data_IF_445545269293
#
_entry.id   IF_445545269293
#
_cell.length_a   1.000
_cell.length_b   1.000
_cell.length_c   1.000
_cell.angle_alpha   90.00
_cell.angle_beta   90.00
_cell.angle_gamma   90.00
#
_symmetry.space_group_name_H-M   'P 1'
#
loop_
_entity.id
_entity.type
_entity.pdbx_description
1 polymer ?
#
# COMPACT_ATOMS: atom_id res chain seq x y z
N UNK A 1 -74.35 30.42 -59.58
CA UNK A 1 -74.50 30.03 -58.90
C UNK A 1 -74.62 28.55 -58.51
N UNK A 2 -74.05 27.78 -57.30
CA UNK A 2 -73.38 27.94 -56.36
C UNK A 2 -72.57 26.78 -56.31
N UNK A 3 -71.37 26.47 -56.00
CA UNK A 3 -70.39 25.62 -56.49
C UNK A 3 -70.06 25.12 -54.90
N UNK A 4 -70.95 23.60 -55.12
CA UNK A 4 -70.66 22.65 -53.84
C UNK A 4 -69.33 22.09 -53.75
N UNK A 5 -68.30 22.18 -52.40
CA UNK A 5 -67.27 22.29 -51.99
C UNK A 5 -67.39 21.20 -50.88
N UNK A 6 -67.41 19.67 -50.85
CA UNK A 6 -67.54 18.92 -49.68
C UNK A 6 -65.60 19.34 -49.17
N UNK A 7 -65.70 19.79 -48.13
CA UNK A 7 -64.26 19.74 -47.20
C UNK A 7 -64.52 18.29 -46.47
N UNK A 8 -63.40 17.67 -46.54
CA UNK A 8 -63.15 16.23 -45.79
C UNK A 8 -61.80 16.93 -44.93
N UNK A 9 -62.38 16.85 -43.43
CA UNK A 9 -61.40 17.12 -42.59
C UNK A 9 -61.73 16.62 -41.17
N UNK A 10 -60.76 15.78 -40.90
CA UNK A 10 -60.41 15.29 -39.41
C UNK A 10 -61.45 13.74 -39.25
N UNK A 11 -60.36 12.87 -39.55
CA UNK A 11 -59.88 11.78 -38.76
C UNK A 11 -58.12 11.42 -39.21
N UNK A 12 -57.65 11.68 -37.90
CA UNK A 12 -56.86 10.95 -37.51
C UNK A 12 -55.96 12.00 -36.43
N UNK A 13 -56.36 11.48 -35.46
CA UNK A 13 -55.47 12.04 -33.98
C UNK A 13 -56.37 10.95 -32.88
N UNK A 14 -55.79 10.05 -32.64
CA UNK A 14 -55.95 9.17 -31.59
C UNK A 14 -55.14 8.34 -31.17
N UNK A 15 -54.37 7.61 -30.29
CA UNK A 15 -53.01 6.49 -30.22
C UNK A 15 -51.87 6.77 -30.51
N UNK A 16 -51.52 7.94 -29.74
CA UNK A 16 -49.86 8.13 -29.82
C UNK A 16 -49.34 8.68 -27.71
N UNK A 17 -50.36 8.16 -27.26
CA UNK A 17 -50.11 8.62 -25.70
C UNK A 17 -49.76 7.25 -24.39
N UNK A 18 -49.15 6.36 -24.75
CA UNK A 18 -49.26 5.87 -23.07
C UNK A 18 -48.15 4.24 -23.55
N UNK A 19 -46.66 5.33 -23.47
CA UNK A 19 -45.76 4.53 -23.29
C UNK A 19 -45.06 5.78 -21.97
N UNK A 20 -45.38 4.96 -20.53
CA UNK A 20 -45.81 5.73 -19.32
C UNK A 20 -43.79 4.69 -18.95
N UNK A 21 -42.91 5.67 -18.62
CA UNK A 21 -41.84 5.06 -18.33
C UNK A 21 -41.47 4.34 -17.37
N UNK A 22 -42.20 3.22 -17.05
CA UNK A 22 -41.99 2.40 -15.65
C UNK A 22 -40.01 2.61 -16.03
N UNK A 23 -40.04 3.52 -15.07
CA UNK A 23 -38.35 3.72 -15.06
C UNK A 23 -38.11 3.38 -13.50
N UNK A 24 -38.14 2.03 -13.20
CA UNK A 24 -37.79 1.71 -11.90
C UNK A 24 -36.47 1.94 -11.55
N UNK A 25 -36.59 3.16 -10.75
CA UNK A 25 -35.82 3.60 -9.87
C UNK A 25 -35.32 2.76 -9.07
N UNK A 26 -33.82 1.33 -9.42
CA UNK A 26 -33.61 0.79 -8.57
C UNK A 26 -32.90 1.54 -7.21
N UNK A 27 -33.25 0.83 -6.21
CA UNK A 27 -32.89 1.52 -5.20
C UNK A 27 -31.39 1.01 -4.77
N UNK A 28 -30.58 2.16 -4.82
CA UNK A 28 -28.91 1.99 -4.95
C UNK A 28 -28.46 1.70 -3.32
N UNK A 29 -28.14 0.81 -2.93
CA UNK A 29 -27.36 0.64 -1.54
C UNK A 29 -27.40 1.83 -0.72
N UNK A 30 -27.22 2.20 -0.05
CA UNK A 30 -26.49 3.32 0.69
C UNK A 30 -26.26 2.31 2.29
N UNK A 31 -24.76 2.62 2.81
CA UNK A 31 -23.81 2.07 3.19
C UNK A 31 -24.56 2.65 4.68
N UNK A 32 -24.77 1.21 5.51
CA UNK A 32 -24.96 1.62 6.77
C UNK A 32 -23.94 1.11 8.14
N UNK A 33 -24.20 1.76 9.11
CA UNK A 33 -23.49 0.72 10.62
C UNK A 33 -23.70 -0.43 9.95
N UNK A 34 -22.41 -1.75 10.11
CA UNK A 34 -22.82 -2.71 10.45
C UNK A 34 -22.63 -3.75 8.99
N UNK A 35 -23.00 -2.60 7.64
CA UNK A 35 -22.93 -3.42 6.84
C UNK A 35 -20.99 -3.61 6.00
N UNK A 36 -21.39 -4.76 5.42
CA UNK A 36 -19.99 -5.37 4.71
C UNK A 36 -20.03 -4.73 3.60
N UNK A 37 -18.98 -4.03 3.37
CA UNK A 37 -18.66 -3.01 1.66
C UNK A 37 -17.76 -4.07 1.34
N UNK A 38 -17.51 -4.01 0.04
CA UNK A 38 -16.46 -3.83 -0.88
C UNK A 38 -15.76 -2.49 -1.79
N UNK A 39 -14.46 -2.37 -1.80
CA UNK A 39 -14.35 -0.96 -2.02
C UNK A 39 -12.81 -1.43 -2.73
N UNK A 40 -13.10 0.27 -3.65
CA UNK A 40 -11.47 0.78 -3.61
C UNK A 40 -10.83 1.73 -3.42
N UNK A 41 -9.72 1.59 -3.12
CA UNK A 41 -9.22 3.55 -2.81
C UNK A 41 -7.51 3.35 -3.27
N UNK A 42 -7.67 4.87 -3.29
CA UNK A 42 -6.12 5.28 -3.65
C UNK A 42 -5.70 6.76 -3.04
N UNK A 43 -5.16 5.97 -1.65
CA UNK A 43 -4.48 6.89 -0.88
C UNK A 43 -2.90 7.76 -1.26
N UNK A 44 -3.42 9.23 -1.21
CA UNK A 44 -1.88 10.00 -2.01
C UNK A 44 -1.34 10.85 -0.71
N UNK A 45 0.33 11.15 -0.62
CA UNK A 45 0.96 12.29 0.29
C UNK A 45 0.14 13.45 -0.21
N UNK A 46 0.02 14.45 0.84
CA UNK A 46 0.42 16.11 0.52
C UNK A 46 0.97 16.48 -0.85
N UNK A 47 1.94 15.85 -1.14
CA UNK A 47 3.14 16.23 -2.69
C UNK A 47 2.09 15.50 -3.77
N UNK A 48 1.29 14.70 -3.41
CA UNK A 48 0.54 13.91 -4.52
C UNK A 48 0.92 12.50 -5.03
N UNK A 49 2.20 12.17 -4.62
CA UNK A 49 2.87 10.63 -4.35
C UNK A 49 1.50 9.65 -4.17
N UNK A 50 1.47 8.66 -4.22
CA UNK A 50 0.52 7.56 -4.05
C UNK A 50 1.19 6.69 -2.70
N UNK A 51 0.63 6.67 -1.95
CA UNK A 51 1.01 5.74 -0.42
C UNK A 51 0.86 4.65 -0.53
N UNK A 52 -0.65 4.35 -1.01
CA UNK A 52 -1.49 3.01 -0.73
C UNK A 52 -2.37 3.09 -1.61
N UNK A 53 -2.74 2.00 -2.52
CA UNK A 53 -4.21 1.86 -3.13
C UNK A 53 -4.63 0.09 -3.31
N UNK A 54 -5.55 -0.36 -3.15
CA UNK A 54 -5.88 -1.71 -3.73
C UNK A 54 -6.28 -1.96 -5.01
N UNK A 55 -5.55 -0.76 -5.91
CA UNK A 55 -5.66 -1.49 -7.43
C UNK A 55 -4.20 -1.48 -7.59
N UNK A 56 -4.38 -2.31 -8.82
CA UNK A 56 -3.17 -2.39 -9.77
C UNK A 56 -2.89 -0.96 -10.65
N UNK A 57 -1.99 0.00 -9.73
CA UNK A 57 -1.75 1.14 -10.24
C UNK A 57 -1.95 1.37 -12.14
N UNK A 58 -2.16 2.41 -12.35
CA UNK A 58 -2.10 2.62 -13.77
C UNK A 58 -0.99 3.71 -13.51
N UNK A 59 0.09 3.61 -14.68
CA UNK A 59 1.56 4.56 -14.69
C UNK A 59 1.45 5.90 -14.43
N UNK A 60 0.38 7.17 -14.32
CA UNK A 60 0.61 8.11 -14.16
C UNK A 60 0.95 8.85 -12.98
N UNK A 61 0.68 8.37 -11.90
CA UNK A 61 1.02 8.97 -10.39
C UNK A 61 2.82 8.49 -10.12
N UNK A 62 3.86 9.71 -9.54
CA UNK A 62 4.35 8.79 -9.07
C UNK A 62 4.14 8.00 -7.69
N UNK A 63 5.10 7.08 -7.10
CA UNK A 63 4.47 6.24 -6.04
C UNK A 63 5.54 7.02 -5.06
N UNK A 64 4.98 6.86 -3.53
CA UNK A 64 5.73 7.86 -2.49
C UNK A 64 6.58 6.41 -2.46
N UNK A 65 8.41 6.30 -1.87
CA UNK A 65 8.97 5.52 -1.06
C UNK A 65 8.25 5.10 -0.39
N UNK A 66 7.07 4.30 0.41
CA UNK A 66 6.47 3.97 1.33
C UNK A 66 5.67 3.19 0.57
N UNK A 67 5.04 3.14 -0.80
CA UNK A 67 4.25 2.77 -1.65
C UNK A 67 4.44 0.89 -2.02
N UNK A 68 3.51 0.18 -1.60
CA UNK A 68 3.69 -1.52 -2.17
C UNK A 68 2.69 -2.07 -2.84
N UNK A 69 3.65 -1.84 -4.20
CA UNK A 69 2.44 -2.79 -5.37
C UNK A 69 1.83 -3.31 -4.67
N UNK A 70 0.71 -3.75 -5.32
CA UNK A 70 -0.63 -4.61 -5.79
C UNK A 70 -0.19 -5.90 -6.71
N UNK A 71 -0.07 -7.02 -6.22
CA UNK A 71 -0.71 -8.05 -7.49
C UNK A 71 -1.84 -8.26 -8.42
N UNK A 72 -2.82 -7.94 -7.94
CA UNK A 72 -4.07 -7.91 -8.50
C UNK A 72 -4.90 -6.55 -7.49
N UNK A 73 -6.39 -6.37 -8.42
CA UNK A 73 -6.88 -5.30 -8.02
C UNK A 73 -8.14 -5.89 -7.25
N UNK A 74 -7.88 -6.86 -5.77
CA UNK A 74 -9.06 -7.36 -5.05
C UNK A 74 -9.44 -5.76 -4.35
N UNK A 75 -10.79 -5.34 -4.68
CA UNK A 75 -11.51 -4.82 -3.55
C UNK A 75 -11.22 -5.27 -2.06
N UNK A 76 -11.03 -3.87 -1.33
CA UNK A 76 -11.11 -4.57 0.26
C UNK A 76 -12.19 -4.31 1.20
N UNK A 77 -12.45 -5.46 1.48
CA UNK A 77 -13.71 -5.95 2.41
C UNK A 77 -13.40 -5.37 3.72
N UNK A 78 -14.50 -4.41 4.18
CA UNK A 78 -14.50 -4.29 5.96
C UNK A 78 -16.07 -3.88 5.74
N UNK A 79 -15.69 -3.97 7.58
CA UNK A 79 -17.64 -3.27 8.06
C UNK A 79 -17.44 -2.08 8.16
N UNK A 80 -18.32 -1.55 7.44
CA UNK A 80 -18.71 0.17 7.82
C UNK A 80 -19.11 0.36 9.41
N UNK A 81 -18.72 1.40 9.68
CA UNK A 81 -19.09 2.41 11.16
C UNK A 81 -18.10 1.74 12.08
N UNK A 82 -17.61 0.42 11.81
CA UNK A 82 -16.49 -0.11 13.06
C UNK A 82 -14.86 -0.39 12.57
N UNK A 83 -14.06 0.50 13.60
CA UNK A 83 -13.00 0.61 13.59
C UNK A 83 -12.13 -0.47 14.39
N UNK A 84 -12.66 -1.52 14.69
CA UNK A 84 -12.05 -2.86 14.78
C UNK A 84 -11.94 -3.90 14.09
N UNK A 85 -13.19 -3.88 13.19
CA UNK A 85 -12.88 -4.73 12.35
C UNK A 85 -11.54 -5.20 11.12
N UNK A 86 -10.98 -4.97 11.67
CA UNK A 86 -9.04 -5.05 10.69
C UNK A 86 -8.15 -5.87 11.16
N UNK A 87 -8.52 -6.32 12.56
CA UNK A 87 -7.87 -7.16 12.93
C UNK A 87 -8.00 -7.16 14.33
N UNK A 88 -8.36 -7.28 15.24
CA UNK A 88 -8.62 -7.67 16.97
C UNK A 88 -7.10 -8.67 17.27
N UNK A 89 -6.57 -8.31 17.99
CA UNK A 89 -5.18 -8.76 18.94
C UNK A 89 -4.20 -8.11 17.88
N UNK A 90 -4.27 -7.73 17.30
CA UNK A 90 -2.75 -7.13 16.19
C UNK A 90 -2.42 -6.23 16.87
N UNK A 91 -0.90 -6.22 17.22
CA UNK A 91 0.08 -5.31 18.87
C UNK A 91 0.45 -4.14 17.59
N UNK A 92 0.64 -4.01 16.10
CA UNK A 92 1.38 -3.05 15.82
C UNK A 92 0.33 -3.57 14.26
N UNK A 93 -0.57 -2.49 13.58
CA UNK A 93 -1.56 -2.86 12.61
C UNK A 93 -0.44 -2.46 11.30
N UNK A 94 -1.01 -2.97 10.43
CA UNK A 94 -0.01 -2.69 9.02
C UNK A 94 -0.24 -0.99 8.56
N UNK A 95 0.24 -0.25 7.62
CA UNK A 95 -0.34 1.02 7.49
C UNK A 95 -2.06 1.01 6.61
N UNK A 96 -1.64 -0.20 5.38
CA UNK A 96 -3.46 -0.33 4.59
C UNK A 96 -4.26 -0.73 5.88
N UNK A 97 -3.80 -1.50 6.82
CA UNK A 97 -4.74 -1.98 8.13
C UNK A 97 -5.47 -0.07 8.73
N UNK A 98 -4.73 0.33 8.87
CA UNK A 98 -5.06 1.49 9.76
C UNK A 98 -5.61 2.39 8.35
N UNK A 99 -5.32 2.59 7.25
CA UNK A 99 -5.80 3.20 6.41
C UNK A 99 -7.46 2.57 6.24
N UNK A 100 -7.63 1.47 6.11
CA UNK A 100 -8.83 0.49 6.38
C UNK A 100 -10.05 0.74 7.22
N UNK A 101 -8.82 1.16 8.56
CA UNK A 101 -10.34 1.08 9.92
C UNK A 101 -10.51 2.68 9.78
N UNK A 102 -9.66 3.62 9.33
CA UNK A 102 -9.87 5.40 9.14
C UNK A 102 -11.65 5.14 8.09
N UNK A 103 -10.90 4.40 6.95
CA UNK A 103 -12.36 4.32 6.06
C UNK A 103 -13.09 3.98 5.94
N UNK A 104 -13.49 2.83 6.91
CA UNK A 104 -14.04 2.19 7.45
C UNK A 104 -15.55 3.08 8.15
N UNK A 105 -15.09 3.70 8.98
CA UNK A 105 -15.95 4.85 9.47
C UNK A 105 -16.73 5.97 8.52
N UNK A 106 -15.33 6.44 7.70
CA UNK A 106 -16.00 7.35 6.48
C UNK A 106 -16.84 6.94 5.63
N UNK A 107 -17.04 5.86 5.48
CA UNK A 107 -17.81 5.54 4.03
C UNK A 107 -19.40 4.84 4.58
N UNK A 108 -20.21 5.36 5.88
CA UNK A 108 -20.88 5.41 6.41
C UNK A 108 -22.01 6.67 5.30
N UNK A 109 -23.27 6.01 4.27
CA UNK A 109 -23.50 7.24 4.01
C UNK A 109 -23.07 7.37 2.35
N UNK A 110 -21.82 6.65 2.15
CA UNK A 110 -21.65 6.46 0.95
C UNK A 110 -22.48 5.23 -0.24
N UNK A 111 -23.43 6.04 -1.03
CA UNK A 111 -23.95 5.02 -2.03
C UNK A 111 -23.05 3.72 -2.51
N UNK A 112 -23.70 2.81 -3.07
CA UNK A 112 -22.98 2.00 -4.07
C UNK A 112 -22.82 2.89 -5.31
N UNK A 113 -21.76 2.23 -5.95
CA UNK A 113 -20.71 2.86 -7.16
C UNK A 113 -20.75 4.52 -6.69
N UNK A 114 -20.83 5.18 -5.82
CA UNK A 114 -20.29 6.09 -5.05
C UNK A 114 -18.60 6.59 -5.44
N UNK A 115 -18.18 7.83 -5.87
CA UNK A 115 -16.90 7.80 -5.58
C UNK A 115 -16.52 9.43 -4.56
N UNK A 116 -15.78 9.10 -3.90
CA UNK A 116 -15.97 10.43 -2.91
C UNK A 116 -14.60 10.59 -2.12
N UNK A 117 -13.96 11.79 -2.73
CA UNK A 117 -12.26 12.04 -1.62
C UNK A 117 -12.35 12.28 -0.43
N UNK A 118 -11.54 11.89 0.38
CA UNK A 118 -11.58 12.27 1.95
C UNK A 118 -9.98 12.48 2.36
N UNK A 119 -10.11 13.50 3.75
CA UNK A 119 -9.00 13.10 4.33
C UNK A 119 -9.02 12.21 5.57
N UNK A 120 -7.95 11.03 5.36
CA UNK A 120 -7.51 9.92 6.45
C UNK A 120 -6.15 10.71 7.20
N UNK A 121 -6.22 10.67 8.98
CA UNK A 121 -5.49 11.52 9.41
C UNK A 121 -5.46 10.09 10.67
N UNK A 122 -4.22 10.57 11.41
CA UNK A 122 -4.15 9.91 12.73
C UNK A 122 -3.63 11.14 13.84
N UNK A 123 -4.64 11.21 14.84
CA UNK A 123 -4.41 12.39 15.54
C UNK A 123 -3.41 12.39 16.76
N UNK A 124 -3.70 10.51 16.88
CA UNK A 124 -3.33 9.98 18.27
C UNK A 124 -1.48 9.41 17.51
N UNK A 125 -0.10 9.95 18.42
CA UNK A 125 0.75 9.63 18.91
C UNK A 125 0.71 8.74 20.09
N UNK A 126 1.40 7.45 19.56
CA UNK A 126 2.01 6.48 21.03
C UNK A 126 2.67 7.52 21.64
N UNK A 127 2.29 7.55 23.26
CA UNK A 127 3.12 7.55 24.22
C UNK A 127 4.79 7.52 24.48
N UNK A 128 5.17 9.09 24.73
CA UNK A 128 6.90 9.28 24.61
C UNK A 128 7.53 7.97 24.55
N UNK A 129 8.51 8.07 23.69
CA UNK A 129 9.23 7.00 23.91
C UNK A 129 9.61 5.75 23.64
N UNK A 130 8.00 5.46 22.86
CA UNK A 130 7.87 4.08 22.18
C UNK A 130 7.61 3.90 20.79
N UNK A 131 8.18 3.23 19.88
CA UNK A 131 7.91 3.03 18.21
C UNK A 131 9.15 4.12 17.97
N UNK A 132 10.56 4.34 18.82
CA UNK A 132 11.67 4.68 18.06
C UNK A 132 12.56 3.73 17.72
N UNK A 133 13.03 3.48 17.04
CA UNK A 133 14.40 2.78 16.24
C UNK A 133 15.48 3.31 15.81
N UNK A 134 16.66 3.01 16.08
CA UNK A 134 17.78 3.12 15.50
C UNK A 134 18.35 2.29 14.70
N UNK A 135 19.03 3.09 13.53
CA UNK A 135 19.47 2.07 12.43
C UNK A 135 20.40 2.38 12.43
N UNK A 136 21.59 1.52 11.19
CA UNK A 136 23.08 2.41 11.12
C UNK A 136 23.08 3.20 9.70
N UNK A 137 23.14 4.19 10.03
CA UNK A 137 23.33 5.08 8.35
C UNK A 137 24.31 4.39 7.08
N UNK A 138 25.37 3.41 7.83
CA UNK A 138 26.29 2.43 7.02
C UNK A 138 25.69 1.47 6.99
N UNK A 139 25.58 0.40 6.16
CA UNK A 139 25.75 -0.64 6.14
C UNK A 139 27.10 -1.41 5.50
N UNK A 140 27.30 -2.19 6.75
CA UNK A 140 28.18 -2.96 6.19
C UNK A 140 28.52 -4.36 6.20
N UNK A 141 29.14 -4.75 4.84
CA UNK A 141 28.86 -6.14 4.17
C UNK A 141 30.36 -6.45 4.36
N UNK A 142 31.23 -7.18 4.09
CA UNK A 142 31.95 -8.07 3.76
C UNK A 142 31.98 -8.54 2.57
N UNK A 143 33.40 -8.87 1.94
CA UNK A 143 33.86 -9.24 0.46
C UNK A 143 33.64 -10.86 0.66
N UNK A 144 34.03 -11.36 1.50
CA UNK A 144 34.17 -12.89 1.98
C UNK A 144 33.41 -13.17 2.91
N UNK A 145 32.57 -14.10 3.02
CA UNK A 145 32.35 -15.28 4.79
C UNK A 145 32.37 -16.12 4.12
N UNK A 146 33.26 -16.72 5.26
CA UNK A 146 33.19 -18.13 5.52
C UNK A 146 32.69 -18.60 6.56
N UNK A 147 31.64 -20.06 6.06
CA UNK A 147 30.84 -20.16 7.02
C UNK A 147 31.19 -21.80 6.83
N UNK A 148 30.56 -22.75 8.01
CA UNK A 148 30.41 -24.25 7.55
C UNK A 148 29.29 -24.59 6.88
N UNK A 149 29.10 -26.19 6.56
CA UNK A 149 28.55 -26.42 5.62
C UNK A 149 27.22 -26.84 6.35
N UNK A 150 27.42 -27.20 7.55
CA UNK A 150 25.95 -27.47 8.24
C UNK A 150 25.16 -26.03 8.25
N UNK A 151 25.77 -25.00 8.39
CA UNK A 151 25.19 -23.71 8.79
C UNK A 151 24.47 -23.15 7.38
N UNK A 152 25.40 -23.06 5.97
CA UNK A 152 24.88 -23.20 4.61
C UNK A 152 23.74 -23.88 4.66
N UNK A 153 23.86 -25.08 4.96
CA UNK A 153 22.36 -26.33 5.14
C UNK A 153 21.47 -25.45 5.89
N UNK A 154 21.63 -25.18 6.88
CA UNK A 154 20.76 -24.83 8.29
C UNK A 154 19.46 -23.55 6.95
N UNK A 155 20.64 -22.50 6.92
CA UNK A 155 20.24 -21.62 6.13
C UNK A 155 19.76 -21.34 4.74
N UNK A 156 20.11 -22.38 3.83
CA UNK A 156 19.09 -22.82 2.34
C UNK A 156 18.96 -23.96 2.16
N UNK A 157 19.08 -24.95 2.81
CA UNK A 157 18.14 -26.07 2.74
C UNK A 157 18.24 -27.10 1.79
N UNK A 158 19.37 -26.52 1.49
CA UNK A 158 20.15 -27.19 0.25
C UNK A 158 21.88 -27.52 0.07
N UNK A 159 22.35 -28.87 0.06
CA UNK A 159 24.25 -28.03 -0.43
C UNK A 159 24.80 -27.30 -0.78
N UNK A 160 25.93 -26.79 -0.80
CA UNK A 160 26.36 -25.95 -1.15
C UNK A 160 27.15 -26.19 -2.55
N UNK A 161 27.10 -25.52 -3.70
CA UNK A 161 27.63 -25.86 -4.89
C UNK A 161 28.29 -24.22 -5.26
N UNK A 162 29.76 -24.60 -6.37
CA UNK A 162 30.42 -23.41 -6.84
C UNK A 162 29.36 -23.00 -7.69
N UNK A 163 29.64 -21.41 -7.70
CA UNK A 163 28.63 -20.65 -8.14
C UNK A 163 27.40 -20.12 -8.03
N UNK A 164 27.13 -21.12 -7.38
CA UNK A 164 25.48 -21.17 -6.65
C UNK A 164 25.39 -20.16 -5.79
N UNK A 165 24.42 -18.76 -6.03
CA UNK A 165 24.17 -17.68 -5.41
C UNK A 165 23.45 -17.95 -4.18
N UNK A 166 24.09 -16.83 -3.44
CA UNK A 166 24.25 -16.36 -1.81
C UNK A 166 24.05 -15.14 -1.52
N UNK A 167 22.47 -14.69 -0.91
CA UNK A 167 22.84 -13.04 -0.73
C UNK A 167 22.24 -13.49 0.85
N UNK A 168 22.95 -12.35 1.31
CA UNK A 168 22.39 -11.74 2.63
C UNK A 168 21.72 -10.56 2.48
N UNK A 169 22.42 -9.53 1.46
CA UNK A 169 22.00 -8.35 1.12
C UNK A 169 21.83 -8.66 -0.37
N UNK A 170 20.50 -8.36 -0.99
CA UNK A 170 20.24 -8.50 -2.39
C UNK A 170 21.08 -7.49 -3.13
N UNK A 171 21.23 -6.01 -2.16
CA UNK A 171 22.42 -4.69 -2.64
C UNK A 171 23.30 -5.20 -2.99
N UNK A 172 23.98 -6.77 -2.19
CA UNK A 172 25.33 -6.97 -2.62
C UNK A 172 25.44 -8.52 -2.76
N UNK A 173 25.10 -9.28 -3.97
CA UNK A 173 24.97 -10.35 -4.24
C UNK A 173 26.23 -10.80 -3.68
N UNK A 174 26.08 -12.13 -3.29
CA UNK A 174 27.21 -13.56 -3.24
C UNK A 174 26.85 -14.72 -4.09
N UNK A 175 28.15 -14.93 -4.01
CA UNK A 175 28.41 -16.11 -4.84
C UNK A 175 29.08 -17.34 -4.12
N UNK A 176 28.62 -18.63 -3.81
CA UNK A 176 29.20 -19.76 -3.33
C UNK A 176 30.71 -20.03 -4.09
N UNK A 177 31.98 -19.24 -3.56
CA UNK A 177 33.58 -19.19 -4.45
C UNK A 177 34.15 -21.22 -4.40
N UNK A 178 34.17 -21.06 -3.34
CA UNK A 178 34.90 -22.55 -2.91
C UNK A 178 33.90 -23.40 -1.92
N UNK A 179 33.91 -24.64 -1.95
CA UNK A 179 33.24 -25.70 -0.83
C UNK A 179 34.54 -26.74 -0.65
N UNK A 180 35.07 -26.43 0.36
CA UNK A 180 36.01 -27.71 1.02
C UNK A 180 34.98 -28.58 1.67
N UNK A 181 35.54 -29.45 3.18
CA UNK A 181 35.22 -30.81 3.46
C UNK A 181 34.16 -29.83 4.65
N UNK A 182 34.78 -28.87 5.20
CA UNK A 182 34.01 -28.22 6.25
C UNK A 182 33.36 -26.79 5.85
N UNK A 183 33.95 -26.17 5.24
CA UNK A 183 33.68 -24.52 5.32
C UNK A 183 33.24 -24.47 3.21
N UNK A 184 32.50 -23.35 3.69
CA UNK A 184 32.23 -22.74 1.99
C UNK A 184 32.40 -21.10 2.42
N UNK A 185 33.04 -21.31 1.27
CA UNK A 185 33.70 -19.22 1.06
C UNK A 185 32.93 -18.85 0.42
N UNK A 186 31.60 -17.74 0.30
CA UNK A 186 31.22 -16.97 -0.27
C UNK A 186 32.06 -15.46 -0.51
N UNK A 187 31.80 -15.07 -2.15
CA UNK A 187 32.38 -13.87 -2.39
C UNK A 187 31.24 -13.03 -2.82
N UNK A 188 31.14 -11.85 -1.52
CA UNK A 188 30.16 -10.73 -2.66
C UNK A 188 30.75 -9.67 -3.64
N UNK A 189 29.85 -9.72 -4.37
CA UNK A 189 30.34 -8.73 -5.53
C UNK A 189 29.80 -6.87 -5.18
N UNK A 190 30.41 -6.15 -5.83
CA UNK A 190 29.40 -4.71 -5.96
C UNK A 190 29.73 -4.04 -6.90
N UNK A 191 29.98 -3.01 -7.50
CA UNK A 191 30.22 -2.16 -8.08
C UNK A 191 30.36 -0.64 -7.15
N UNK A 192 31.11 -0.27 -6.60
CA UNK A 192 32.07 1.27 -5.88
C UNK A 192 31.11 2.48 -6.81
N UNK A 193 30.38 3.25 -6.35
CA UNK A 193 30.07 4.28 -6.72
C UNK A 193 28.76 4.19 -7.40
N UNK A 194 27.77 2.77 -7.56
CA UNK A 194 26.56 2.84 -7.90
C UNK A 194 25.84 2.91 -6.95
N UNK A 195 24.46 3.84 -6.96
CA UNK A 195 23.19 4.09 -6.32
C UNK A 195 22.89 3.46 -5.74
N UNK A 196 22.07 2.89 -5.00
CA UNK A 196 21.32 1.69 -4.67
C UNK A 196 19.97 2.37 -3.84
N UNK A 197 19.03 1.88 -4.20
CA UNK A 197 17.68 2.46 -3.47
C UNK A 197 17.56 0.95 -2.09
N UNK A 198 17.42 2.00 -1.30
CA UNK A 198 17.39 1.50 0.47
C UNK A 198 15.75 1.74 1.13
N UNK A 199 14.90 1.37 2.12
CA UNK A 199 14.07 0.96 2.59
C UNK A 199 14.26 2.56 3.65
N UNK A 200 15.30 3.21 3.91
CA UNK A 200 15.76 4.44 4.43
C UNK A 200 16.18 5.90 3.40
N UNK A 201 15.92 5.48 2.02
CA UNK A 201 16.45 6.74 1.19
C UNK A 201 17.73 5.92 0.33
N UNK A 202 18.39 6.55 -0.81
CA UNK A 202 19.12 6.37 -1.48
C UNK A 202 20.59 6.07 -1.00
N UNK A 203 21.32 5.06 -1.58
CA UNK A 203 22.45 4.32 -0.79
C UNK A 203 23.46 4.52 -1.84
N UNK A 204 25.15 5.19 -1.42
CA UNK A 204 26.46 4.72 -2.53
C UNK A 204 26.98 3.74 -1.76
N UNK A 205 27.50 2.65 -2.92
CA UNK A 205 27.93 1.96 -2.34
C UNK A 205 29.94 2.21 -2.82
N UNK A 206 30.14 1.62 -1.47
CA UNK A 206 31.57 2.15 -1.75
C UNK A 206 32.50 0.95 -0.94
N UNK A 207 33.68 0.88 -1.64
CA UNK A 207 34.95 -0.16 -1.44
C UNK A 207 35.74 -0.19 -0.36
N UNK A 208 36.17 -0.65 0.49
CA UNK A 208 36.78 -0.70 1.70
C UNK A 208 37.66 -1.70 1.47
N UNK A 209 38.70 -1.98 2.34
CA UNK A 209 39.83 -3.47 1.78
C UNK A 209 38.92 -4.23 1.90
N UNK A 210 38.54 -5.16 2.95
CA UNK A 210 37.78 -5.92 3.38
C UNK A 210 36.32 -6.54 3.28
N UNK A 211 35.89 -4.67 3.26
CA UNK A 211 33.94 -5.02 2.85
C UNK A 211 33.64 -3.84 1.89
N UNK A 212 32.58 -4.12 1.91
CA UNK A 212 31.60 -3.02 1.08
C UNK A 212 30.70 -2.52 1.95
N UNK A 213 30.55 -0.98 1.91
CA UNK A 213 29.85 0.14 2.75
C UNK A 213 28.67 0.59 1.75
N UNK A 214 27.34 0.72 2.35
CA UNK A 214 26.24 1.33 1.79
C UNK A 214 26.44 2.77 2.66
N UNK A 215 26.40 3.70 2.25
CA UNK A 215 26.24 4.87 2.59
C UNK A 215 24.72 5.18 2.51
N UNK A 216 24.08 5.79 3.33
CA UNK A 216 22.40 6.08 2.99
C UNK A 216 22.38 7.48 3.05
N UNK A 217 21.74 8.13 2.07
CA UNK A 217 21.31 9.27 1.83
C UNK A 217 19.78 9.44 2.86
N UNK A 218 19.58 9.30 3.98
CA UNK A 218 18.39 9.17 4.44
C UNK A 218 18.11 10.60 5.14
N UNK A 219 16.88 11.64 4.92
CA UNK A 219 16.48 12.39 4.70
C UNK A 219 15.65 12.72 6.20
N UNK A 220 15.89 13.50 6.82
CA UNK A 220 14.44 14.03 8.04
C UNK A 220 13.40 14.21 7.57
N UNK A 221 12.75 13.69 8.26
CA UNK A 221 10.94 14.37 7.69
C UNK A 221 10.55 13.28 6.56
N UNK A 222 11.46 12.32 5.92
CA UNK A 222 11.10 11.62 4.97
C UNK A 222 10.44 10.36 5.79
N UNK A 223 9.07 9.49 5.10
CA UNK A 223 8.44 8.77 5.43
C UNK A 223 9.44 7.11 4.92
N UNK A 224 9.71 6.35 5.69
CA UNK A 224 10.11 4.63 5.34
C UNK A 224 9.24 3.86 5.92
N UNK A 225 9.25 2.81 5.28
CA UNK A 225 8.52 1.42 5.31
C UNK A 225 9.52 0.39 5.75
N UNK A 226 9.19 -0.50 6.86
CA UNK A 226 9.44 -1.48 7.86
C UNK A 226 8.55 -2.66 7.54
N UNK A 227 8.50 -3.20 7.15
CA UNK A 227 7.77 -4.66 7.06
C UNK A 227 6.40 -3.53 6.83
N UNK A 228 5.06 -4.10 7.38
CA UNK A 228 3.96 -3.68 7.57
C UNK A 228 3.82 -2.24 7.96
N UNK A 229 4.79 -1.72 8.86
CA UNK A 229 4.93 -0.25 9.67
C UNK A 229 5.37 0.77 8.43
N UNK A 230 5.09 1.88 8.43
CA UNK A 230 5.73 3.22 7.94
C UNK A 230 5.49 4.48 9.24
N UNK A 231 6.71 4.58 9.48
CA UNK A 231 7.72 5.53 10.23
C UNK A 231 8.29 6.57 9.88
N UNK A 232 8.47 7.58 10.01
CA UNK A 232 9.47 9.36 9.87
C UNK A 232 10.62 8.91 10.53
N UNK A 233 11.59 9.35 9.34
CA UNK A 233 13.08 9.87 10.10
C UNK A 233 12.66 11.14 10.70
N UNK A 234 13.36 11.12 11.93
CA UNK A 234 13.39 11.87 13.22
C UNK A 234 14.56 12.79 13.14
N UNK A 235 15.79 11.62 12.96
CA UNK A 235 16.69 12.40 13.07
C UNK A 235 18.23 11.79 12.28
N UNK A 236 18.76 11.95 11.66
CA UNK A 236 20.01 11.56 10.77
C UNK A 236 21.30 12.20 11.50
N UNK A 237 22.37 11.54 12.23
CA UNK A 237 23.16 11.88 12.60
C UNK A 237 24.49 11.11 11.51
N UNK A 238 25.70 11.08 11.50
CA UNK A 238 26.70 10.44 11.04
C UNK A 238 26.92 8.70 10.83
N UNK A 239 26.66 8.27 12.02
CA UNK A 239 26.37 6.84 12.02
C UNK A 239 25.28 6.33 12.01
N UNK A 240 23.99 6.99 12.49
CA UNK A 240 22.69 6.35 12.89
C UNK A 240 21.72 7.30 11.97
N UNK A 241 20.52 6.29 11.95
CA UNK A 241 19.12 7.18 11.89
C UNK A 241 18.31 6.63 12.60
N UNK A 242 17.58 7.90 13.32
CA UNK A 242 16.36 7.58 13.86
C UNK A 242 15.14 7.54 13.25
N UNK A 243 14.55 6.56 13.71
CA UNK A 243 12.95 6.50 12.71
C UNK A 243 11.81 6.40 14.06
N UNK A 244 10.70 7.07 13.89
CA UNK A 244 9.45 7.19 14.65
C UNK A 244 8.07 6.46 14.32
N UNK A 245 8.04 5.35 14.73
CA UNK A 245 6.74 4.62 14.51
C UNK A 245 5.66 4.85 14.80
N UNK A 246 5.66 6.14 15.89
CA UNK A 246 4.28 6.37 16.95
C UNK A 246 3.10 6.99 16.15
N UNK A 247 3.40 7.08 14.84
CA UNK A 247 2.25 7.31 13.98
C UNK A 247 1.94 6.41 12.98
N UNK A 248 1.45 6.31 12.87
CA UNK A 248 1.29 4.92 11.93
C UNK A 248 1.21 5.29 10.54
N UNK A 249 0.53 6.69 9.92
CA UNK A 249 0.81 7.60 8.75
C UNK A 249 2.32 8.54 8.90
N UNK A 250 3.32 8.18 9.92
CA UNK A 250 4.20 9.37 10.16
C UNK A 250 3.98 10.95 10.46
N UNK A 251 3.17 10.73 10.82
CA UNK A 251 2.63 12.37 10.94
C UNK A 251 1.78 13.19 9.81
N UNK A 252 1.55 12.65 8.44
CA UNK A 252 1.23 12.96 7.73
C UNK A 252 -0.14 12.79 7.13
N UNK A 253 -0.84 13.46 6.75
CA UNK A 253 -2.43 13.19 6.41
C UNK A 253 -2.49 12.65 4.99
N UNK A 254 -3.47 11.84 4.57
CA UNK A 254 -3.38 10.72 2.86
C UNK A 254 -4.96 11.17 2.91
N UNK A 255 -4.36 11.87 1.30
CA UNK A 255 -6.05 12.36 0.54
C UNK A 255 -6.34 10.97 -0.06
N UNK A 256 -7.50 10.58 0.21
CA UNK A 256 -7.84 9.14 0.02
C UNK A 256 -9.26 9.30 -0.99
N UNK A 257 -9.01 8.63 -2.49
CA UNK A 257 -10.29 8.61 -3.24
C UNK A 257 -10.66 7.06 -3.12
N UNK A 258 -11.79 7.56 -3.04
CA UNK A 258 -12.64 5.93 -2.59
C UNK A 258 -13.70 5.65 -3.10
N UNK A 259 -13.99 4.35 -3.79
CA UNK A 259 -15.11 4.14 -4.62
C UNK A 259 -15.52 2.35 -3.43
N UNK A 260 -16.84 2.87 -3.73
CA UNK A 260 -17.68 1.72 -3.33
C UNK A 260 -17.99 0.69 -4.33
N UNK A 261 -17.92 -0.41 -4.48
CA UNK A 261 -18.30 -1.35 -5.29
C UNK A 261 -19.65 -1.87 -4.74
N UNK A 262 -19.30 -2.90 -3.66
CA UNK A 262 -20.74 -3.64 -3.23
C UNK A 262 -21.13 -3.09 -1.50
N UNK A 263 -22.54 -3.51 -1.53
CA UNK A 263 -22.80 -3.10 -0.04
C UNK A 263 -23.96 -4.25 0.22
N UNK A 264 -23.41 -5.22 1.27
CA UNK A 264 -23.70 -6.36 2.16
C UNK A 264 -24.17 -5.80 3.18
N UNK A 265 -25.74 -5.95 3.27
CA UNK A 265 -26.59 -5.39 4.47
C UNK A 265 -26.49 -6.38 5.70
N UNK A 266 -26.00 -5.88 6.54
CA UNK A 266 -26.70 -6.73 7.86
C UNK A 266 -27.70 -7.88 7.86
N UNK A 267 -27.93 -9.65 7.91
CA UNK A 267 -29.25 -9.58 8.24
C UNK A 267 -30.38 -9.07 8.96
N UNK A 268 -31.02 -8.80 9.03
CA UNK A 268 -31.66 -8.03 10.21
C UNK A 268 -32.03 -6.54 9.62
N UNK A 269 -31.35 -5.89 9.12
CA UNK A 269 -31.73 -4.44 8.48
C UNK A 269 -32.70 -4.39 7.20
N UNK A 270 -33.97 -5.22 7.12
CA UNK A 270 -34.65 -5.14 5.92
C UNK A 270 -35.75 -4.07 6.61
N UNK A 271 -35.90 -3.09 5.53
CA UNK A 271 -36.83 -1.63 6.01
C UNK A 271 -37.56 -1.44 7.26
N UNK A 272 -36.96 -0.30 7.28
CA UNK A 272 -37.25 0.76 8.46
C UNK A 272 -37.03 2.06 7.38
#
# INVERSE_FOLDING_TARGET
>A
MTKSGWNISNIIILVAALLVQSGCAAHVPVVQNGDRVGLHYACRLQNGELAAATMVKDQSAANAGIYLPKKDSEPLSLTAGSPESVAAGVRFPSFEDEIARRVAVQVVGMRQGESRSMTVVEKKTATDGQGKLQVARVRVRPKELRISRDTYMAQKGTAPEVGKEYAIDPLIPGKVESVNDNEVLIRFSAIPGTEVSTPFGKGIIRSAEDQYEIHIDARPGSLVRSGPMVGKIIKVDDRLITLDYSNPFGGEELACDITVLSVEQQAGQKDK
#
